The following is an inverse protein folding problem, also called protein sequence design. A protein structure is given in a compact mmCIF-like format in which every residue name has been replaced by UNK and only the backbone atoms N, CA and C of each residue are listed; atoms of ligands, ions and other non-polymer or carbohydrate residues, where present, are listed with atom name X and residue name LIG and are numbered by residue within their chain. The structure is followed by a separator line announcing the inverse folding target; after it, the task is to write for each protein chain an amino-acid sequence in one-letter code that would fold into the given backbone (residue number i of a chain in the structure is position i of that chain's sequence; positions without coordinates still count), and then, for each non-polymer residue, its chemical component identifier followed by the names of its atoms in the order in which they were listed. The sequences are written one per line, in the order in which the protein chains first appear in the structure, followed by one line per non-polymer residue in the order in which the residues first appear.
data_IF_870652582898
#
_entry.id   IF_870652582898
#
_cell.length_a   1.000
_cell.length_b   1.000
_cell.length_c   1.000
_cell.angle_alpha   90.00
_cell.angle_beta   90.00
_cell.angle_gamma   90.00
#
_symmetry.space_group_name_H-M   'P 1'
#
loop_
_entity.id
_entity.type
_entity.pdbx_description
1 polymer ?
#
# COMPACT_ATOMS: atom_id res chain seq x y z
N UNK A 1 -22.99 -22.41 -34.85
CA UNK A 1 -22.71 -21.09 -33.10
C UNK A 1 -23.56 -21.07 -32.65
N UNK A 2 -23.79 -20.84 -31.16
CA UNK A 2 -24.72 -20.40 -30.58
C UNK A 2 -24.91 -18.90 -30.49
N UNK A 3 -26.20 -18.51 -30.43
CA UNK A 3 -26.52 -17.01 -30.92
C UNK A 3 -25.77 -16.55 -30.20
N UNK A 4 -25.62 -15.10 -31.23
CA UNK A 4 -24.85 -13.85 -30.37
C UNK A 4 -25.39 -13.46 -28.78
N UNK A 5 -26.94 -13.58 -28.68
CA UNK A 5 -27.58 -13.27 -27.46
C UNK A 5 -26.85 -14.12 -26.28
N UNK A 6 -26.47 -15.06 -26.14
CA UNK A 6 -25.99 -16.23 -24.99
C UNK A 6 -24.26 -15.45 -24.78
N UNK A 7 -23.76 -14.76 -25.76
CA UNK A 7 -22.25 -14.40 -25.28
C UNK A 7 -22.34 -13.09 -24.57
N UNK A 8 -23.26 -12.24 -25.22
CA UNK A 8 -23.68 -10.79 -25.00
C UNK A 8 -24.43 -10.36 -23.10
N UNK A 9 -24.80 -11.85 -23.18
CA UNK A 9 -25.66 -12.10 -21.48
C UNK A 9 -24.53 -12.23 -20.32
N UNK A 10 -23.23 -13.71 -21.12
CA UNK A 10 -22.24 -13.71 -20.19
C UNK A 10 -21.59 -12.82 -20.07
N UNK A 11 -21.23 -11.66 -21.08
CA UNK A 11 -19.97 -10.51 -21.13
C UNK A 11 -21.20 -10.09 -20.09
N UNK A 12 -22.40 -9.61 -19.99
CA UNK A 12 -22.56 -8.93 -19.12
C UNK A 12 -22.74 -8.76 -17.90
N UNK A 13 -23.00 -10.72 -17.40
CA UNK A 13 -23.18 -11.15 -16.37
C UNK A 13 -21.60 -11.14 -15.36
N UNK A 14 -20.86 -11.59 -16.28
CA UNK A 14 -19.04 -11.50 -15.93
C UNK A 14 -18.50 -10.02 -15.29
N UNK A 15 -18.83 -9.16 -15.92
CA UNK A 15 -18.74 -7.37 -15.71
C UNK A 15 -19.58 -6.94 -14.24
N UNK A 16 -20.54 -7.42 -14.26
CA UNK A 16 -21.44 -7.14 -13.24
C UNK A 16 -20.89 -7.61 -11.99
N UNK A 17 -20.27 -8.95 -11.84
CA UNK A 17 -20.03 -9.43 -11.07
C UNK A 17 -18.29 -9.25 -10.39
N UNK A 18 -17.48 -8.85 -11.66
CA UNK A 18 -16.16 -8.49 -11.30
C UNK A 18 -16.29 -7.27 -10.41
N UNK A 19 -17.43 -5.78 -10.68
CA UNK A 19 -17.66 -4.58 -10.31
C UNK A 19 -18.15 -4.76 -8.58
N UNK A 20 -18.79 -6.03 -8.53
CA UNK A 20 -19.43 -6.00 -7.05
C UNK A 20 -17.86 -7.04 -6.36
N UNK A 21 -17.27 -7.58 -6.58
CA UNK A 21 -16.10 -8.57 -6.46
C UNK A 21 -15.19 -6.73 -5.57
N UNK A 22 -14.82 -5.88 -6.62
CA UNK A 22 -14.29 -4.73 -6.32
C UNK A 22 -15.02 -3.84 -5.16
N UNK A 23 -16.08 -3.90 -4.97
CA UNK A 23 -16.67 -2.93 -4.20
C UNK A 23 -17.06 -3.95 -3.21
N UNK A 24 -17.10 -4.66 -2.55
CA UNK A 24 -17.15 -5.62 -1.71
C UNK A 24 -15.88 -5.43 -1.00
N UNK A 25 -14.65 -5.94 -1.80
CA UNK A 25 -13.48 -5.86 -1.04
C UNK A 25 -12.78 -4.30 -0.50
N UNK A 26 -13.45 -3.34 -1.41
CA UNK A 26 -12.98 -1.83 -0.56
C UNK A 26 -14.30 -2.05 0.34
N UNK A 27 -15.10 -2.09 0.57
CA UNK A 27 -15.74 -1.95 1.61
C UNK A 27 -15.86 -2.83 2.95
N UNK A 28 -15.14 -3.91 2.66
CA UNK A 28 -14.94 -4.81 3.63
C UNK A 28 -13.34 -3.96 4.44
N UNK A 29 -12.80 -4.15 3.66
CA UNK A 29 -11.17 -3.11 3.76
C UNK A 29 -11.26 -2.11 4.00
N UNK A 30 -11.86 -1.04 4.01
CA UNK A 30 -12.44 0.15 4.57
C UNK A 30 -13.00 -0.03 5.55
N UNK A 31 -14.09 -1.32 6.07
CA UNK A 31 -14.39 -1.02 7.44
C UNK A 31 -13.48 -1.78 8.52
N UNK A 32 -12.55 -2.62 7.76
CA UNK A 32 -11.35 -3.08 8.79
C UNK A 32 -10.42 -2.44 8.75
N UNK A 33 -10.07 -1.17 7.82
CA UNK A 33 -8.93 -0.02 8.20
C UNK A 33 -10.27 0.89 9.74
N UNK A 34 -11.18 1.28 9.46
CA UNK A 34 -11.82 2.27 10.50
C UNK A 34 -11.28 1.53 11.47
N UNK A 35 -11.94 0.31 11.66
CA UNK A 35 -11.89 -0.37 13.01
C UNK A 35 -10.23 -0.26 13.82
N UNK A 36 -9.36 -0.86 13.02
CA UNK A 36 -8.24 -0.76 13.17
C UNK A 36 -7.11 0.53 13.75
N UNK A 37 -7.52 1.48 12.70
CA UNK A 37 -6.90 2.44 12.45
C UNK A 37 -7.50 4.00 13.29
N UNK A 38 -8.27 3.90 13.13
CA UNK A 38 -9.54 5.04 13.35
C UNK A 38 -9.86 4.93 14.54
N UNK A 39 -10.61 4.12 15.32
CA UNK A 39 -11.07 3.59 16.71
C UNK A 39 -9.47 3.77 17.66
N UNK A 40 -8.78 2.48 17.24
CA UNK A 40 -7.34 2.33 17.25
C UNK A 40 -6.35 3.61 17.30
N UNK A 41 -6.53 4.72 16.37
CA UNK A 41 -5.82 6.14 16.48
C UNK A 41 -4.67 6.13 17.15
N UNK A 42 -4.80 5.58 18.45
CA UNK A 42 -4.13 5.99 19.17
C UNK A 42 -2.72 5.42 19.62
N UNK A 43 -3.07 4.26 18.87
CA UNK A 43 -2.14 2.88 19.17
C UNK A 43 -1.07 3.00 17.76
N UNK A 44 -2.16 2.88 16.70
CA UNK A 44 -1.56 2.55 15.49
C UNK A 44 -1.48 3.93 14.14
N UNK A 45 -2.11 4.89 14.57
CA UNK A 45 -2.06 6.33 13.76
C UNK A 45 -1.58 6.89 14.13
N UNK A 46 -1.43 7.75 15.21
CA UNK A 46 -0.78 8.63 16.13
C UNK A 46 1.17 8.31 16.07
N UNK A 47 1.70 8.95 15.80
CA UNK A 47 2.82 9.04 16.75
C UNK A 47 3.17 10.63 17.27
N UNK A 48 3.48 10.23 18.62
CA UNK A 48 3.41 11.46 19.69
C UNK A 48 4.67 11.98 19.42
N UNK A 49 5.89 11.41 18.95
CA UNK A 49 7.33 11.60 18.73
C UNK A 49 7.46 12.32 17.71
N UNK A 50 7.04 11.97 16.83
CA UNK A 50 7.09 13.44 15.39
C UNK A 50 6.05 14.22 15.60
N UNK A 51 4.62 14.28 15.70
CA UNK A 51 4.08 15.27 15.90
C UNK A 51 2.87 14.84 16.86
N UNK A 52 2.28 15.63 18.15
CA UNK A 52 1.24 15.61 19.09
C UNK A 52 -0.03 15.89 18.08
N UNK A 53 -0.58 15.13 17.72
CA UNK A 53 -2.22 14.61 16.80
C UNK A 53 -3.16 14.65 18.08
N UNK A 54 -4.02 15.31 18.37
CA UNK A 54 -5.27 14.44 18.71
C UNK A 54 -5.85 13.26 17.63
N UNK A 55 -6.31 12.25 18.57
CA UNK A 55 -6.96 10.90 17.57
C UNK A 55 -8.29 11.47 16.33
N UNK A 56 -8.64 12.52 16.95
CA UNK A 56 -10.03 13.46 15.48
C UNK A 56 -9.03 13.98 14.28
N UNK A 57 -8.02 14.91 15.10
CA UNK A 57 -6.74 15.24 13.80
C UNK A 57 -6.28 14.09 13.15
N UNK A 58 -5.67 13.47 13.29
CA UNK A 58 -5.13 12.31 12.97
C UNK A 58 -6.41 11.26 11.94
N UNK A 59 -7.63 11.16 12.43
CA UNK A 59 -8.51 10.08 11.84
C UNK A 59 -8.57 11.64 10.32
N UNK A 60 -8.89 12.73 10.59
CA UNK A 60 -9.14 13.54 9.96
C UNK A 60 -8.17 13.92 8.57
N UNK A 61 -7.11 14.05 9.11
CA UNK A 61 -5.51 13.50 7.99
C UNK A 61 -5.27 12.50 6.94
N UNK A 62 -5.56 11.19 7.63
CA UNK A 62 -6.08 10.30 7.23
C UNK A 62 -7.11 10.00 5.97
N UNK A 63 -8.42 10.47 6.67
CA UNK A 63 -9.65 10.70 5.17
C UNK A 63 -8.83 11.44 4.46
N UNK A 64 -8.53 12.92 4.89
CA UNK A 64 -8.08 13.88 3.59
C UNK A 64 -6.90 13.44 2.71
N UNK A 65 -5.93 12.81 3.51
CA UNK A 65 -4.70 12.11 2.30
C UNK A 65 -5.79 11.34 1.47
N UNK A 66 -6.24 10.60 1.81
CA UNK A 66 -7.26 9.35 1.01
C UNK A 66 -7.80 10.20 -0.39
N UNK A 67 -8.93 10.97 0.01
CA UNK A 67 -9.65 11.90 -0.74
C UNK A 67 -8.95 12.92 -1.91
N UNK A 68 -7.44 13.38 -1.40
CA UNK A 68 -6.28 14.05 -1.85
C UNK A 68 -5.65 13.37 -2.96
N UNK A 69 -5.08 11.97 -2.60
CA UNK A 69 -4.73 10.59 -3.40
C UNK A 69 -5.32 10.84 -4.48
N UNK A 70 -6.48 10.32 -4.64
CA UNK A 70 -7.64 10.18 -5.54
C UNK A 70 -7.55 11.27 -6.31
N UNK A 71 -7.99 12.29 -5.83
CA UNK A 71 -8.28 13.75 -6.80
C UNK A 71 -7.20 14.65 -7.52
N UNK A 72 -5.79 14.11 -7.15
CA UNK A 72 -4.37 14.43 -7.64
C UNK A 72 -4.38 13.84 -8.51
N UNK A 73 -4.81 12.22 -8.18
CA UNK A 73 -4.17 11.51 -9.36
C UNK A 73 -5.52 11.27 -10.19
N UNK A 74 -6.51 11.67 -10.02
CA UNK A 74 -7.52 11.81 -11.41
C UNK A 74 -7.13 12.98 -12.02
N UNK A 75 -6.73 14.26 -11.73
CA UNK A 75 -6.36 15.12 -12.41
C UNK A 75 -5.02 14.95 -13.33
N UNK A 76 -4.01 14.45 -12.59
CA UNK A 76 -2.96 14.01 -12.90
C UNK A 76 -2.99 13.24 -14.92
N UNK A 77 -3.92 12.17 -14.59
CA UNK A 77 -4.16 11.33 -15.38
C UNK A 77 -4.99 12.00 -16.63
N UNK A 78 -6.08 12.90 -15.77
CA UNK A 78 -6.94 13.85 -17.15
C UNK A 78 -6.04 14.54 -17.62
N UNK A 79 -5.10 15.34 -17.19
CA UNK A 79 -4.06 16.50 -18.01
C UNK A 79 -3.26 15.74 -18.59
N UNK A 80 -2.53 14.04 -18.51
CA UNK A 80 -1.72 13.85 -19.08
C UNK A 80 -2.52 12.65 -20.73
N UNK A 81 -3.72 12.60 -20.63
CA UNK A 81 -4.63 12.07 -21.54
C UNK A 81 -3.42 12.23 -22.96
N UNK A 82 -3.30 11.13 -23.52
CA UNK A 82 -2.59 11.25 -24.63
C UNK A 82 -1.39 11.55 -24.96
N UNK A 83 -0.37 11.78 -23.88
CA UNK A 83 0.88 11.89 -23.64
C UNK A 83 1.22 10.90 -23.34
N UNK A 84 2.94 10.84 -23.64
CA UNK A 84 4.12 9.58 -23.35
C UNK A 84 3.26 9.10 -21.93
N UNK A 85 3.28 7.50 -22.01
CA UNK A 85 3.10 6.75 -20.90
C UNK A 85 4.24 6.51 -19.78
N UNK A 86 5.31 6.53 -20.70
CA UNK A 86 6.22 6.79 -19.34
C UNK A 86 6.47 8.51 -18.57
N UNK A 87 5.83 9.02 -19.33
CA UNK A 87 6.14 10.65 -18.51
C UNK A 87 5.31 10.81 -17.56
N UNK A 88 3.69 10.12 -17.47
CA UNK A 88 2.86 9.81 -17.19
C UNK A 88 3.09 9.00 -15.73
N UNK A 89 3.82 7.40 -15.84
CA UNK A 89 4.55 7.08 -14.85
C UNK A 89 5.47 7.55 -14.18
N UNK A 90 6.42 8.85 -14.46
CA UNK A 90 7.73 9.31 -13.47
C UNK A 90 6.86 10.14 -12.86
N UNK A 91 5.82 10.59 -13.03
CA UNK A 91 4.81 11.80 -12.96
C UNK A 91 3.97 11.31 -11.88
N UNK A 92 3.12 9.83 -11.58
CA UNK A 92 2.68 9.34 -10.97
C UNK A 92 3.89 8.45 -9.66
N UNK A 93 4.63 8.23 -10.17
CA UNK A 93 5.45 7.45 -9.15
C UNK A 93 6.12 8.92 -8.34
N UNK A 94 6.47 10.13 -8.36
CA UNK A 94 6.90 11.30 -7.93
C UNK A 94 5.64 11.24 -7.03
N UNK A 95 4.49 11.70 -7.62
CA UNK A 95 3.23 11.79 -6.62
C UNK A 95 2.99 10.65 -5.51
N UNK A 96 3.25 9.48 -5.86
CA UNK A 96 3.10 8.68 -4.73
C UNK A 96 4.25 8.29 -3.89
N UNK A 97 5.75 8.90 -4.59
CA UNK A 97 7.04 9.21 -3.22
C UNK A 97 6.29 10.18 -2.47
N UNK A 98 5.99 11.39 -3.13
CA UNK A 98 5.50 12.22 -1.95
C UNK A 98 4.06 12.25 -1.01
N UNK A 99 3.04 11.32 -1.56
CA UNK A 99 2.15 10.64 -0.78
C UNK A 99 3.14 10.22 0.50
N UNK A 100 3.48 9.47 0.03
CA UNK A 100 4.19 8.32 0.68
C UNK A 100 5.36 8.84 2.13
N UNK A 101 6.11 10.10 1.37
CA UNK A 101 6.73 10.57 2.41
C UNK A 101 6.02 11.65 3.25
N UNK A 102 4.92 12.45 2.87
CA UNK A 102 4.07 12.89 3.78
C UNK A 102 3.09 12.05 4.48
N UNK A 103 2.61 10.83 4.39
CA UNK A 103 2.16 10.08 4.81
C UNK A 103 2.75 9.70 6.23
N UNK A 104 4.37 9.40 6.22
CA UNK A 104 5.48 8.76 7.07
C UNK A 104 5.20 10.02 8.06
N UNK A 105 5.92 11.49 7.26
CA UNK A 105 6.02 12.84 8.21
C UNK A 105 4.48 13.03 9.02
N UNK A 106 3.38 12.47 9.06
CA UNK A 106 2.56 12.95 9.50
C UNK A 106 1.82 12.10 10.30
N UNK A 107 1.72 10.82 9.89
CA UNK A 107 1.32 9.17 10.69
C UNK A 107 3.00 8.26 11.45
N UNK A 108 2.08 8.05 12.20
CA UNK A 108 3.21 6.48 12.47
C UNK A 108 3.49 6.18 11.34
N UNK A 109 4.75 5.50 11.47
CA UNK A 109 5.33 4.11 10.13
C UNK A 109 4.63 3.30 10.07
N UNK A 110 3.67 2.39 10.66
CA UNK A 110 2.70 1.71 10.52
C UNK A 110 1.58 2.18 9.80
N UNK A 111 1.05 3.63 10.00
CA UNK A 111 -0.27 4.31 10.04
C UNK A 111 0.19 4.71 8.81
N UNK A 112 1.61 5.36 8.47
CA UNK A 112 1.52 5.43 6.87
C UNK A 112 1.90 4.87 5.96
N UNK A 113 2.29 3.36 6.35
CA UNK A 113 1.91 2.35 5.54
C UNK A 113 0.64 1.89 4.81
N UNK A 114 -0.28 1.80 5.64
CA UNK A 114 -1.29 1.08 5.88
C UNK A 114 -2.13 2.29 4.92
N UNK A 115 -1.52 3.66 5.36
CA UNK A 115 -2.33 4.72 4.44
C UNK A 115 -2.75 5.12 3.34
N UNK A 116 -0.90 4.62 2.59
CA UNK A 116 -0.99 4.34 1.50
C UNK A 116 -1.33 2.93 0.81
N UNK A 117 -1.16 2.11 1.44
CA UNK A 117 -2.34 0.47 1.17
C UNK A 117 -3.61 0.93 0.05
N UNK A 118 -4.15 1.51 1.79
CA UNK A 118 -5.81 2.35 1.66
C UNK A 118 -5.81 3.19 0.27
N UNK A 119 -5.17 4.48 0.21
CA UNK A 119 -5.22 5.07 -0.69
C UNK A 119 -5.17 4.31 -2.12
N UNK A 120 -3.93 3.58 -2.23
CA UNK A 120 -3.94 2.82 -3.87
C UNK A 120 -5.13 2.19 -3.86
N UNK A 121 -5.51 1.41 -3.10
CA UNK A 121 -7.00 0.68 -3.24
C UNK A 121 -8.39 1.70 -3.65
N UNK A 122 -8.22 2.79 -2.72
CA UNK A 122 -9.13 3.53 -3.16
C UNK A 122 -8.59 3.85 -4.51
N UNK A 123 -7.46 4.86 -4.94
CA UNK A 123 -7.93 5.08 -6.36
C UNK A 123 -7.96 3.49 -7.35
N UNK A 124 -7.70 2.66 -7.31
CA UNK A 124 -8.18 1.09 -7.81
C UNK A 124 -9.77 1.37 -8.07
N UNK A 125 -10.58 1.41 -6.58
CA UNK A 125 -12.03 0.88 -6.65
C UNK A 125 -12.31 2.24 -7.63
N UNK A 126 -11.83 3.80 -7.46
CA UNK A 126 -12.55 4.69 -7.65
C UNK A 126 -12.34 4.73 -9.10
N UNK A 127 -11.11 4.35 -9.77
CA UNK A 127 -10.86 3.99 -11.29
C UNK A 127 -12.61 3.24 -11.85
N UNK A 128 -12.41 2.17 -10.99
CA UNK A 128 -13.48 0.85 -11.59
C UNK A 128 -14.84 2.02 -11.30
N UNK A 129 -15.43 2.33 -10.75
CA UNK A 129 -17.09 3.23 -10.49
C UNK A 129 -16.72 4.99 -11.23
N UNK A 130 -15.50 5.23 -11.48
CA UNK A 130 -16.15 6.59 -11.55
C UNK A 130 -15.64 6.83 -13.14
N UNK A 131 -14.55 6.18 -13.50
CA UNK A 131 -14.10 5.89 -14.97
C UNK A 131 -14.71 4.70 -15.71
N UNK A 132 -13.71 3.45 -15.41
CA UNK A 132 -13.96 2.81 -16.58
C UNK A 132 -15.53 2.21 -16.44
N UNK A 133 -16.73 1.97 -15.44
CA UNK A 133 -17.44 1.57 -15.91
C UNK A 133 -18.63 2.50 -16.62
N UNK A 134 -18.86 3.82 -16.03
CA UNK A 134 -19.04 4.92 -16.61
C UNK A 134 -18.94 5.53 -17.79
N UNK A 135 -17.67 4.98 -18.10
CA UNK A 135 -16.87 5.07 -19.65
C UNK A 135 -17.91 3.85 -20.61
N UNK A 136 -17.28 2.73 -20.52
CA UNK A 136 -18.18 1.07 -20.92
C UNK A 136 -19.65 1.46 -21.15
N UNK A 137 -20.52 1.98 -20.26
CA UNK A 137 -21.98 2.18 -20.20
C UNK A 137 -22.19 3.65 -21.54
N UNK A 138 -21.10 4.57 -21.24
CA UNK A 138 -20.88 5.37 -23.04
C UNK A 138 -21.65 4.71 -24.44
N UNK A 139 -20.18 3.87 -24.04
CA UNK A 139 -19.36 3.04 -25.37
C UNK A 139 -21.05 2.64 -25.84
N UNK A 140 -21.17 1.62 -24.90
CA UNK A 140 -22.20 0.74 -25.17
C UNK A 140 -23.52 1.56 -25.60
N UNK A 141 -24.15 2.69 -25.04
CA UNK A 141 -25.36 3.35 -25.58
C UNK A 141 -24.90 3.68 -26.70
N UNK A 142 -23.88 4.30 -27.13
CA UNK A 142 -23.12 4.49 -28.55
C UNK A 142 -23.57 3.63 -29.67
N UNK A 143 -23.16 1.97 -29.37
CA UNK A 143 -23.06 1.27 -30.46
C UNK A 143 -24.57 0.55 -30.21
N UNK A 144 -25.36 0.84 -29.25
CA UNK A 144 -26.47 0.60 -29.28
C UNK A 144 -27.82 1.68 -30.11
N UNK A 145 -27.42 2.68 -29.73
CA UNK A 145 -27.95 3.54 -31.03
C UNK A 145 -27.29 4.06 -31.75
N UNK A 146 -26.74 2.84 -32.53
CA UNK A 146 -25.99 2.57 -33.77
C UNK A 146 -25.04 3.79 -34.42
N UNK A 147 -24.54 4.98 -33.55
CA UNK A 147 -23.56 5.60 -33.66
C UNK A 147 -22.36 4.94 -33.11
N UNK A 148 -21.53 5.51 -33.82
CA UNK A 148 -19.57 5.35 -33.99
C UNK A 148 -19.25 6.00 -32.67
N UNK A 149 -18.41 4.73 -31.72
CA UNK A 149 -18.11 5.20 -29.99
C UNK A 149 -16.99 6.15 -30.14
N UNK A 150 -17.23 7.11 -29.39
CA UNK A 150 -16.51 8.33 -28.94
C UNK A 150 -15.05 7.40 -28.69
N UNK A 151 -13.88 7.76 -29.03
CA UNK A 151 -12.62 6.91 -28.60
C UNK A 151 -12.07 7.61 -27.04
N UNK A 152 -12.54 8.39 -27.03
CA UNK A 152 -12.26 9.11 -25.71
C UNK A 152 -12.81 8.58 -24.65
N UNK A 153 -13.84 7.47 -24.33
CA UNK A 153 -13.98 7.23 -23.53
C UNK A 153 -13.44 5.26 -23.27
N UNK A 154 -13.25 5.22 -24.77
CA UNK A 154 -12.11 3.82 -24.34
C UNK A 154 -10.95 3.98 -23.72
N UNK A 155 -10.48 5.25 -24.12
CA UNK A 155 -8.47 5.26 -24.34
C UNK A 155 -8.47 5.76 -22.27
N UNK A 156 -9.60 6.13 -21.86
CA UNK A 156 -9.44 6.86 -20.83
C UNK A 156 -10.06 5.46 -19.59
N UNK A 157 -10.78 4.81 -20.14
CA UNK A 157 -11.25 3.35 -19.76
C UNK A 157 -10.29 2.86 -19.71
N UNK A 158 -9.49 2.55 -20.57
CA UNK A 158 -7.94 1.32 -20.97
C UNK A 158 -6.71 2.21 -20.14
N UNK A 159 -6.63 3.45 -19.75
CA UNK A 159 -5.63 3.96 -19.15
C UNK A 159 -5.62 3.37 -17.88
N UNK A 160 -7.14 3.43 -17.19
CA UNK A 160 -7.12 3.56 -15.77
C UNK A 160 -7.17 2.43 -15.33
N UNK A 161 -7.76 0.98 -16.33
CA UNK A 161 -7.37 -0.26 -16.08
C UNK A 161 -6.01 -0.43 -16.85
N UNK A 162 -5.30 -0.09 -16.89
CA UNK A 162 -3.81 -0.58 -17.29
C UNK A 162 -3.29 0.07 -15.61
N UNK A 163 -3.56 1.28 -15.17
CA UNK A 163 -2.89 1.58 -13.70
C UNK A 163 -3.53 0.28 -13.08
N UNK A 164 -4.50 -0.01 -12.59
CA UNK A 164 -5.18 -0.78 -11.79
C UNK A 164 -4.00 -1.92 -11.72
N UNK A 165 -3.71 -2.73 -12.97
CA UNK A 165 -3.26 -4.26 -13.35
C UNK A 165 -1.99 -3.15 -13.29
N UNK A 166 -1.31 -2.71 -13.34
CA UNK A 166 0.45 -2.35 -12.36
C UNK A 166 0.44 -1.84 -10.98
N UNK A 167 -0.80 -1.66 -10.35
CA UNK A 167 -0.92 -1.26 -8.65
C UNK A 167 -1.37 -2.43 -7.79
N UNK A 168 -2.03 -3.35 -8.62
CA UNK A 168 -2.24 -4.99 -8.09
C UNK A 168 -1.30 -5.21 -7.04
N UNK A 169 -0.13 -5.54 -7.48
CA UNK A 169 0.85 -6.41 -6.31
C UNK A 169 1.27 -5.32 -5.37
N UNK A 170 1.89 -4.24 -6.09
CA UNK A 170 2.28 -2.62 -4.68
C UNK A 170 1.12 -2.85 -3.84
N UNK A 171 -0.26 -3.26 -3.81
CA UNK A 171 -1.18 -2.77 -3.09
C UNK A 171 -1.20 -4.18 -2.03
N UNK A 172 -1.54 -5.09 -2.84
CA UNK A 172 -0.97 -6.52 -2.13
C UNK A 172 -0.04 -6.29 -0.98
N UNK A 173 1.18 -6.24 -1.81
CA UNK A 173 2.26 -6.24 -0.75
C UNK A 173 2.15 -5.00 0.16
N UNK A 174 2.03 -3.62 -0.07
CA UNK A 174 1.54 -2.94 1.07
C UNK A 174 0.41 -3.45 2.10
N UNK A 175 -0.46 -3.86 1.98
CA UNK A 175 -1.48 -4.77 2.86
C UNK A 175 -1.46 -5.92 3.63
N UNK A 176 -0.39 -6.40 3.31
CA UNK A 176 0.25 -7.72 3.84
C UNK A 176 1.72 -7.35 4.76
N UNK A 177 2.27 -6.45 4.35
CA UNK A 177 2.99 -5.65 4.80
C UNK A 177 2.75 -5.38 6.10
N UNK A 178 1.45 -5.13 6.99
CA UNK A 178 0.93 -4.67 7.63
C UNK A 178 1.67 -5.74 8.76
N UNK A 179 1.66 -7.23 8.30
CA UNK A 179 1.90 -8.25 9.45
C UNK A 179 3.90 -8.25 9.29
N UNK A 180 4.50 -7.54 8.80
CA UNK A 180 5.70 -7.88 8.83
C UNK A 180 6.70 -6.41 9.13
N UNK A 181 7.08 -6.22 10.55
CA UNK A 181 7.25 -5.33 11.00
C UNK A 181 8.80 -4.35 10.32
N UNK A 182 9.64 -5.42 10.12
CA UNK A 182 10.57 -4.91 9.27
C UNK A 182 10.25 -3.71 7.96
N UNK A 183 9.17 -3.94 7.54
CA UNK A 183 8.85 -3.65 6.49
C UNK A 183 8.80 -2.05 6.71
N UNK A 184 8.04 -1.68 7.82
CA UNK A 184 7.65 -0.08 8.61
C UNK A 184 8.31 0.12 9.57
N UNK A 185 9.20 -0.43 10.37
CA UNK A 185 9.23 0.10 11.99
C UNK A 185 11.25 0.51 11.91
N UNK A 186 11.27 0.84 10.25
CA UNK A 186 12.37 1.83 9.71
C UNK A 186 12.41 3.20 9.40
N UNK A 187 13.02 4.25 9.60
CA UNK A 187 13.21 5.44 9.47
C UNK A 187 12.92 5.58 7.61
N UNK A 188 13.46 4.68 7.45
CA UNK A 188 12.99 4.30 5.55
C UNK A 188 12.11 3.76 5.08
N UNK A 189 10.73 3.91 6.18
CA UNK A 189 9.86 3.33 5.63
C UNK A 189 8.83 3.74 4.55
N UNK A 190 8.72 4.87 3.98
CA UNK A 190 8.52 5.48 2.85
C UNK A 190 9.33 5.30 1.59
N UNK A 191 10.85 5.12 1.89
CA UNK A 191 11.28 4.45 0.68
C UNK A 191 10.61 3.29 0.37
N UNK A 192 10.45 2.46 1.56
CA UNK A 192 10.04 0.87 1.06
C UNK A 192 9.10 0.71 0.74
N UNK A 193 8.12 1.90 0.73
CA UNK A 193 6.57 1.73 -0.22
C UNK A 193 6.94 2.09 -1.25
N UNK A 194 7.94 3.27 -1.73
CA UNK A 194 8.01 3.61 -3.21
C UNK A 194 8.97 2.51 -3.66
N UNK A 195 9.46 1.69 -3.24
CA UNK A 195 10.51 0.93 -3.86
C UNK A 195 9.38 -0.22 -4.20
N UNK A 196 8.69 -0.56 -3.21
CA UNK A 196 7.69 -1.44 -3.36
C UNK A 196 6.48 -1.57 -4.74
N UNK A 197 6.38 -0.09 -5.05
CA UNK A 197 5.50 0.57 -6.21
C UNK A 197 6.15 0.27 -7.40
N UNK A 198 7.63 0.66 -7.03
CA UNK A 198 8.55 0.21 -8.25
C UNK A 198 8.95 -1.29 -8.98
N UNK A 199 8.97 -1.94 -7.29
CA UNK A 199 9.36 -3.60 -8.10
C UNK A 199 8.12 -3.91 -8.46
N UNK A 200 6.55 -3.86 -7.51
CA UNK A 200 5.51 -4.93 -8.31
C UNK A 200 5.26 -4.32 -9.68
N UNK A 201 5.17 -2.77 -9.77
CA UNK A 201 5.07 -2.17 -11.25
C UNK A 201 6.09 -3.01 -12.63
N UNK A 202 7.22 -3.21 -11.79
CA UNK A 202 7.99 -3.79 -13.12
C UNK A 202 8.04 -5.63 -13.17
N UNK A 203 7.58 -5.84 -11.94
CA UNK A 203 7.12 -7.38 -12.04
C UNK A 203 5.86 -7.57 -13.16
N UNK A 204 4.92 -6.54 -12.79
CA UNK A 204 3.47 -6.48 -13.60
C UNK A 204 4.17 -6.30 -14.85
N UNK A 205 5.10 -5.51 -15.27
CA UNK A 205 5.41 -5.29 -16.52
C UNK A 205 5.84 -6.27 -17.48
N UNK A 206 6.49 -6.89 -17.00
CA UNK A 206 7.46 -7.84 -17.31
C UNK A 206 6.00 -9.40 -17.67
N UNK A 207 5.43 -9.71 -16.36
CA UNK A 207 4.07 -10.23 -17.19
C UNK A 207 3.12 -9.66 -18.14
N UNK A 208 3.16 -8.49 -18.25
CA UNK A 208 2.14 -8.05 -19.46
C UNK A 208 3.08 -8.07 -20.79
N UNK A 209 3.71 -7.60 -20.57
CA UNK A 209 4.63 -7.84 -22.23
C UNK A 209 4.39 -9.20 -22.29
N UNK A 210 4.69 -10.49 -21.83
CA UNK A 210 5.10 -11.43 -21.88
C UNK A 210 3.72 -12.31 -22.23
N UNK A 211 2.50 -11.84 -21.79
CA UNK A 211 1.12 -12.21 -21.88
C UNK A 211 1.05 -11.56 -23.36
N UNK A 212 1.13 -10.48 -23.37
CA UNK A 212 1.13 -10.04 -25.06
C UNK A 212 1.42 -10.53 -25.94
N UNK A 213 2.40 -11.50 -25.64
CA UNK A 213 3.22 -12.10 -26.65
C UNK A 213 4.61 -11.15 -27.09
N UNK A 214 5.04 -10.01 -26.96
CA UNK A 214 6.17 -9.71 -27.10
C UNK A 214 7.12 -10.10 -26.90
N UNK A 215 8.77 -9.41 -27.18
CA UNK A 215 10.27 -10.26 -26.49
C UNK A 215 9.96 -10.31 -24.65
N UNK A 216 9.96 -11.12 -24.18
CA UNK A 216 10.06 -10.99 -22.47
C UNK A 216 11.37 -10.14 -22.29
N UNK A 217 10.72 -9.11 -21.36
CA UNK A 217 12.06 -7.79 -20.85
C UNK A 217 12.64 -8.68 -19.98
N UNK A 218 13.65 -9.24 -20.11
CA UNK A 218 14.45 -10.22 -19.34
C UNK A 218 15.46 -9.18 -18.38
N UNK A 219 15.23 -8.08 -18.83
CA UNK A 219 16.64 -7.05 -18.57
C UNK A 219 15.64 -6.40 -17.17
N UNK A 220 14.25 -6.69 -17.06
CA UNK A 220 13.95 -6.03 -15.75
C UNK A 220 13.93 -6.75 -14.52
N UNK A 221 15.14 -7.98 -14.61
CA UNK A 221 14.84 -8.82 -13.64
C UNK A 221 15.99 -8.35 -12.53
N UNK A 222 17.31 -7.07 -13.40
CA UNK A 222 18.18 -6.60 -13.09
C UNK A 222 17.88 -5.72 -11.89
N UNK A 223 16.84 -4.84 -12.39
CA UNK A 223 16.74 -4.10 -11.36
C UNK A 223 15.48 -4.60 -10.31
N UNK A 224 14.50 -5.70 -10.41
CA UNK A 224 13.77 -5.83 -9.60
C UNK A 224 14.87 -6.42 -8.30
N UNK A 225 15.77 -7.35 -8.83
CA UNK A 225 17.00 -7.97 -7.68
C UNK A 225 17.59 -7.07 -6.55
N UNK A 226 18.32 -5.83 -7.80
CA UNK A 226 18.96 -4.38 -6.88
C UNK A 226 18.04 -3.60 -5.89
N UNK A 227 17.06 -3.61 -6.55
CA UNK A 227 15.91 -2.91 -5.72
C UNK A 227 15.80 -3.55 -4.10
N UNK A 228 15.19 -4.91 -4.52
CA UNK A 228 14.87 -5.79 -3.83
C UNK A 228 15.98 -5.94 -2.29
N UNK A 229 16.98 -6.31 -3.01
CA UNK A 229 18.28 -6.06 -1.93
C UNK A 229 18.34 -4.64 -1.51
N UNK A 230 18.39 -3.43 -2.09
CA UNK A 230 17.88 -2.20 -1.29
C UNK A 230 17.19 -2.28 -0.09
N UNK A 231 15.92 -3.16 -0.39
CA UNK A 231 14.84 -2.36 0.06
C UNK A 231 14.78 -3.81 1.73
N UNK A 232 15.93 -4.46 1.21
CA UNK A 232 16.03 -5.13 2.60
C UNK A 232 17.42 -4.61 3.38
N UNK A 233 18.15 -4.20 2.75
CA UNK A 233 19.35 -3.38 3.49
C UNK A 233 18.97 -2.24 4.24
N UNK A 234 17.43 -1.33 3.78
CA UNK A 234 16.70 -0.49 4.24
C UNK A 234 15.99 -1.08 5.33
N UNK A 235 15.64 -2.01 5.18
CA UNK A 235 14.59 -2.50 6.50
C UNK A 235 15.35 -2.90 7.67
N UNK A 236 16.63 -2.89 7.83
CA UNK A 236 16.91 -3.58 8.94
C UNK A 236 16.86 -2.33 9.69
N UNK A 237 16.38 -2.91 11.22
CA UNK A 237 16.07 -2.49 12.20
C UNK A 237 17.43 -2.19 13.12
N UNK A 238 17.35 -0.89 13.49
CA UNK A 238 18.42 -0.66 14.42
C UNK A 238 18.88 -1.66 15.62
N UNK A 239 19.85 -2.09 15.92
CA UNK A 239 19.78 -3.05 16.96
C UNK A 239 18.96 -3.34 18.64
N UNK A 240 18.38 -3.86 18.74
CA UNK A 240 17.56 -3.30 19.57
C UNK A 240 18.42 -2.98 20.68
N UNK A 241 18.58 -1.85 21.51
CA UNK A 241 19.31 -1.33 22.55
C UNK A 241 19.13 -2.04 23.95
N UNK A 242 20.01 -3.33 24.32
CA UNK A 242 20.13 -3.66 25.30
C UNK A 242 20.35 -3.16 26.72
N UNK A 243 20.78 -1.81 26.49
CA UNK A 243 21.24 -0.85 27.15
C UNK A 243 20.09 0.18 27.89
N UNK A 244 18.79 -0.13 27.43
CA UNK A 244 17.56 0.11 27.51
C UNK A 244 16.81 -0.96 28.43
N UNK A 245 17.37 -1.79 28.96
CA UNK A 245 16.78 -2.46 30.28
C UNK A 245 17.18 -1.47 31.69
N UNK A 246 15.73 -1.33 32.34
CA UNK A 246 16.46 -0.63 33.53
C UNK A 246 16.97 -1.95 34.75
N UNK A 247 18.67 -1.15 35.39
CA UNK A 247 19.05 -2.20 36.28
C UNK A 247 18.06 -3.17 37.35
N UNK A 248 17.17 -2.34 37.74
CA UNK A 248 16.04 -3.16 38.89
C UNK A 248 15.60 -4.73 37.90
N UNK A 249 15.63 -4.31 36.35
CA UNK A 249 14.75 -5.66 35.42
C UNK A 249 15.78 -6.43 35.63
N UNK A 250 17.00 -5.93 34.91
CA UNK A 250 18.12 -7.08 34.86
C UNK A 250 18.74 -7.64 35.56
N UNK A 251 18.45 -7.27 37.15
CA UNK A 251 18.84 -8.23 38.46
C UNK A 251 17.69 -9.10 38.71
N UNK A 252 16.57 -9.09 38.79
CA UNK A 252 15.52 -10.02 38.61
C UNK A 252 15.53 -10.92 37.88
N UNK A 253 16.37 -10.96 36.83
CA UNK A 253 16.85 -12.09 36.43
C UNK A 253 18.16 -12.57 36.37
N UNK A 254 19.06 -11.73 36.93
CA UNK A 254 20.42 -12.40 37.39
C UNK A 254 20.62 -13.67 38.53
N UNK A 255 18.97 -13.67 38.83
CA UNK A 255 19.13 -14.77 40.48
C UNK A 255 18.65 -15.95 39.76
N UNK A 256 18.59 -16.51 38.81
CA UNK A 256 17.94 -17.87 38.75
C UNK A 256 17.53 -19.03 37.47
N UNK A 257 18.92 -18.14 36.48
CA UNK A 257 19.04 -18.87 35.27
C UNK A 257 20.80 -19.16 35.13
N UNK A 258 21.39 -20.54 34.18
CA UNK A 258 22.36 -19.85 33.58
C UNK A 258 23.17 -19.06 32.79
N UNK A 259 24.14 -18.97 32.49
CA UNK A 259 24.33 -17.65 31.96
C UNK A 259 23.75 -17.90 30.21
N UNK A 260 24.69 -19.22 30.06
CA UNK A 260 24.16 -19.42 28.16
C UNK A 260 21.96 -19.52 28.13
N UNK A 261 21.40 -19.98 29.20
CA UNK A 261 20.02 -19.44 29.39
C UNK A 261 19.44 -18.27 29.15
N UNK A 262 20.29 -17.25 29.87
CA UNK A 262 19.90 -15.71 29.90
C UNK A 262 20.35 -15.03 28.72
N UNK A 263 21.63 -15.48 28.06
CA UNK A 263 22.31 -14.87 26.75
C UNK A 263 21.03 -15.56 25.59
N UNK A 264 21.30 -16.63 25.64
CA UNK A 264 19.52 -17.24 24.37
C UNK A 264 18.37 -16.12 24.68
N UNK A 265 17.88 -16.14 25.86
CA UNK A 265 16.57 -15.65 26.08
C UNK A 265 16.96 -14.00 25.74
N UNK A 266 17.80 -13.51 26.22
CA UNK A 266 18.26 -11.55 26.00
C UNK A 266 17.95 -11.84 24.59
N UNK A 267 18.56 -12.40 23.72
CA UNK A 267 19.29 -12.17 22.49
C UNK A 267 17.93 -12.70 21.83
N UNK A 268 16.94 -13.32 22.10
CA UNK A 268 15.51 -13.72 21.30
C UNK A 268 14.59 -12.84 22.04
N UNK A 269 14.52 -11.87 22.82
CA UNK A 269 13.91 -11.12 23.69
C UNK A 269 14.06 -9.91 23.12
N UNK A 270 15.36 -9.45 23.11
CA UNK A 270 16.01 -8.39 22.18
C UNK A 270 15.57 -8.04 20.83
N UNK A 271 15.38 -9.64 19.58
CA UNK A 271 15.30 -9.54 18.40
C UNK A 271 13.55 -9.28 18.14
N UNK A 272 13.04 -10.12 18.93
CA UNK A 272 11.93 -10.46 18.44
C UNK A 272 10.78 -9.64 19.48
N UNK A 273 10.97 -9.21 21.00
CA UNK A 273 10.28 -8.58 21.84
C UNK A 273 10.61 -7.19 21.66
N UNK A 274 11.51 -6.52 22.36
CA UNK A 274 12.07 -5.85 22.35
C UNK A 274 11.68 -4.75 21.75
N UNK A 275 11.38 -4.79 20.32
CA UNK A 275 10.48 -4.22 19.38
C UNK A 275 9.64 -3.24 19.20
N UNK A 276 8.74 -4.16 20.07
CA UNK A 276 6.96 -3.72 20.78
C UNK A 276 7.30 -3.81 22.73
N UNK A 277 7.90 -4.51 23.26
CA UNK A 277 7.60 -4.83 24.57
C UNK A 277 9.01 -4.45 25.43
N UNK A 278 9.02 -3.12 25.07
CA UNK A 278 10.18 -2.15 25.76
C UNK A 278 9.50 -0.60 25.99
N UNK A 279 10.65 0.05 27.02
CA UNK A 279 9.77 1.25 27.78
C UNK A 279 9.61 2.12 26.85
N UNK A 280 10.55 2.45 25.64
CA UNK A 280 10.83 3.18 24.55
C UNK A 280 11.20 1.76 23.06
N UNK A 281 9.67 1.25 22.83
CA UNK A 281 9.76 0.51 21.71
C UNK A 281 10.54 1.12 20.56
N UNK A 282 11.63 0.75 19.82
CA UNK A 282 12.69 0.86 18.83
C UNK A 282 11.34 1.38 17.61
N UNK A 283 10.26 0.54 17.73
CA UNK A 283 8.76 0.68 16.50
C UNK A 283 8.54 2.05 17.37
N UNK A 284 8.29 2.74 15.91
CA UNK A 284 7.92 3.82 15.46
C UNK A 284 6.72 3.98 16.30
N UNK A 285 5.78 4.76 16.54
CA UNK A 285 4.44 4.71 16.98
C UNK A 285 3.96 3.88 18.37
N UNK A 286 4.62 3.18 18.62
CA UNK A 286 4.41 2.61 20.36
C UNK A 286 4.96 3.38 21.26
N UNK A 287 3.64 4.57 21.41
CA UNK A 287 4.37 5.59 22.83
C UNK A 287 4.29 4.79 24.25
N UNK A 288 3.49 3.80 24.38
CA UNK A 288 3.36 3.03 25.54
C UNK A 288 3.70 2.03 25.30
N UNK A 289 4.35 1.31 26.35
CA UNK A 289 4.51 -0.46 26.27
C UNK A 289 3.09 -0.86 26.61
N UNK A 290 3.12 -2.14 25.87
CA UNK A 290 1.66 -3.02 26.24
C UNK A 290 1.95 -3.66 27.60
N UNK A 291 0.10 -3.41 27.77
CA UNK A 291 -0.01 -3.79 29.30
C UNK A 291 0.76 -4.91 29.92
N UNK A 292 1.67 -4.99 30.70
CA UNK A 292 2.12 -6.90 30.95
C UNK A 292 3.53 -6.59 30.85
N UNK A 293 4.18 -5.25 30.61
CA UNK A 293 5.75 -5.29 30.19
C UNK A 293 6.09 -4.36 31.87
#
# INVERSE_FOLDING_TARGET
PPPASSSAASDVYKRQWFKWEAYATWITGAALFILVYYLGAELYLIDYEKIELSKTAAVLISIAGVIFGWVIYDLICRLLVGKSNLVLSIVLLIFFAFLSWASYSLLSSRGAFMQMGVTLGTIMVANVLMVIIPGQKKVVAQLIAKKTPSPKFGIRAKQRSLHNNYLTLPVIFIMIGNHYPTAYATSYSWVIIVLTIIIGGLVRHFFNERHAGNKTPYWVAVPIVILSWGSLMLSEVDEPRLDQLSPEKLSLIEGSFSQEFKDNIMEVTAYKCSTCHVMEPSWEGMKKPPKGV
#
